data_IF_813486891228
#
_entry.id   IF_813486891228
#
_cell.length_a   1.000
_cell.length_b   1.000
_cell.length_c   1.000
_cell.angle_alpha   90.00
_cell.angle_beta   90.00
_cell.angle_gamma   90.00
#
_symmetry.space_group_name_H-M   'P 1'
#
loop_
_entity.id
_entity.type
_entity.pdbx_description
1 polymer ?
#
# COMPACT_ATOMS: atom_id res chain seq x y z
N UNK A 1 -16.71 -72.95 -59.62
CA UNK A 1 -15.60 -71.69 -59.66
C UNK A 1 -16.49 -70.75 -59.08
N UNK A 2 -18.02 -69.98 -59.80
CA UNK A 2 -18.26 -68.75 -59.18
C UNK A 2 -18.94 -68.68 -58.18
N UNK A 3 -19.35 -70.00 -57.85
CA UNK A 3 -20.08 -69.69 -56.16
C UNK A 3 -19.38 -69.90 -55.39
N UNK A 4 -18.19 -69.93 -55.29
CA UNK A 4 -16.73 -69.71 -54.41
C UNK A 4 -16.13 -68.00 -54.82
N UNK A 5 -16.41 -67.37 -55.89
CA UNK A 5 -16.47 -65.91 -55.92
C UNK A 5 -17.16 -65.25 -55.28
N UNK A 6 -18.69 -65.78 -55.69
CA UNK A 6 -19.75 -65.18 -55.12
C UNK A 6 -19.98 -65.19 -53.62
N UNK A 7 -19.41 -66.16 -52.95
CA UNK A 7 -18.93 -66.18 -51.02
C UNK A 7 -18.25 -65.28 -50.44
N UNK A 8 -16.89 -65.53 -51.49
CA UNK A 8 -15.63 -64.75 -50.81
C UNK A 8 -16.00 -63.00 -51.14
N UNK A 9 -16.79 -63.09 -51.80
CA UNK A 9 -17.00 -61.37 -52.57
C UNK A 9 -17.94 -61.12 -50.82
N UNK A 10 -19.38 -61.68 -51.02
CA UNK A 10 -20.30 -61.51 -49.98
C UNK A 10 -19.81 -61.10 -48.78
N UNK A 11 -18.46 -62.28 -48.19
CA UNK A 11 -17.68 -62.13 -46.96
C UNK A 11 -16.96 -60.80 -47.10
N UNK A 12 -15.78 -60.45 -47.80
CA UNK A 12 -15.77 -58.99 -48.44
C UNK A 12 -16.19 -58.02 -47.76
N UNK A 13 -16.88 -57.84 -48.35
CA UNK A 13 -18.28 -57.04 -48.78
C UNK A 13 -18.87 -56.88 -46.87
N UNK A 14 -19.10 -57.75 -46.46
CA UNK A 14 -19.29 -57.83 -45.06
C UNK A 14 -18.69 -57.34 -44.03
N UNK A 15 -17.78 -57.80 -44.50
CA UNK A 15 -15.98 -57.58 -43.45
C UNK A 15 -15.57 -55.91 -43.97
N UNK A 16 -16.38 -55.91 -44.75
CA UNK A 16 -15.35 -53.94 -44.51
C UNK A 16 -16.52 -53.30 -44.32
N UNK A 17 -18.01 -53.73 -44.44
CA UNK A 17 -18.98 -52.61 -43.87
C UNK A 17 -18.90 -52.57 -42.52
N UNK A 18 -18.73 -53.84 -41.67
CA UNK A 18 -18.58 -54.30 -40.29
C UNK A 18 -17.46 -53.43 -39.74
N UNK A 19 -16.46 -53.19 -40.28
CA UNK A 19 -15.34 -52.88 -39.99
C UNK A 19 -15.25 -51.09 -40.04
N UNK A 20 -16.48 -50.71 -41.74
CA UNK A 20 -16.57 -49.47 -41.60
C UNK A 20 -17.12 -48.34 -40.55
N UNK A 21 -18.21 -49.37 -39.93
CA UNK A 21 -19.27 -49.02 -38.63
C UNK A 21 -18.53 -48.85 -37.27
N UNK A 22 -17.68 -50.06 -37.07
CA UNK A 22 -16.65 -50.09 -36.11
C UNK A 22 -16.33 -48.62 -35.21
N UNK A 23 -15.82 -47.97 -36.81
CA UNK A 23 -15.05 -46.76 -36.56
C UNK A 23 -15.92 -45.85 -36.26
N UNK A 24 -17.22 -45.88 -37.15
CA UNK A 24 -17.72 -44.81 -37.36
C UNK A 24 -18.47 -44.23 -35.93
N UNK A 25 -19.06 -45.17 -35.41
CA UNK A 25 -19.32 -44.48 -34.00
C UNK A 25 -18.55 -44.03 -32.88
N UNK A 26 -17.62 -44.33 -32.60
CA UNK A 26 -16.72 -44.08 -31.62
C UNK A 26 -16.29 -42.44 -32.35
N UNK A 27 -15.87 -42.50 -33.67
CA UNK A 27 -15.75 -41.13 -33.89
C UNK A 27 -16.60 -39.74 -34.17
N UNK A 28 -17.92 -40.53 -34.33
CA UNK A 28 -19.15 -39.18 -33.95
C UNK A 28 -19.02 -39.03 -32.13
N UNK A 29 -18.77 -40.06 -31.17
CA UNK A 29 -19.21 -39.64 -30.17
C UNK A 29 -17.93 -38.59 -29.84
N UNK A 30 -16.84 -39.27 -30.21
CA UNK A 30 -15.19 -38.21 -29.91
C UNK A 30 -15.95 -36.81 -30.53
N UNK A 31 -16.09 -36.41 -31.66
CA UNK A 31 -16.39 -35.74 -32.38
C UNK A 31 -17.32 -34.41 -31.69
N UNK A 32 -18.64 -35.10 -30.98
CA UNK A 32 -19.48 -34.60 -30.23
C UNK A 32 -18.99 -34.38 -29.05
N UNK A 33 -18.11 -34.82 -28.13
CA UNK A 33 -17.41 -34.29 -26.90
C UNK A 33 -15.90 -33.38 -27.58
N UNK A 34 -15.47 -33.30 -28.36
CA UNK A 34 -15.02 -31.78 -29.18
C UNK A 34 -15.84 -30.84 -29.20
N UNK A 35 -16.93 -31.01 -29.48
CA UNK A 35 -17.67 -29.79 -30.05
C UNK A 35 -18.33 -29.11 -28.50
N UNK A 36 -18.68 -29.96 -27.30
CA UNK A 36 -18.92 -30.10 -26.27
C UNK A 36 -17.92 -28.88 -25.55
N UNK A 37 -16.84 -29.40 -25.52
CA UNK A 37 -15.48 -28.68 -24.91
C UNK A 37 -15.00 -27.12 -25.50
N UNK A 38 -14.98 -27.48 -27.24
CA UNK A 38 -15.33 -26.13 -27.84
C UNK A 38 -16.04 -24.82 -27.24
N UNK A 39 -17.33 -25.30 -27.31
CA UNK A 39 -18.68 -24.75 -27.45
C UNK A 39 -18.34 -23.95 -25.73
N UNK A 40 -17.80 -24.80 -24.80
CA UNK A 40 -17.84 -23.96 -23.02
C UNK A 40 -16.75 -23.28 -23.08
N UNK A 41 -15.72 -23.78 -23.96
CA UNK A 41 -14.62 -22.57 -24.46
C UNK A 41 -14.48 -21.13 -24.38
N UNK A 42 -15.38 -21.29 -25.77
CA UNK A 42 -15.71 -20.05 -26.43
C UNK A 42 -16.83 -19.48 -25.59
N UNK A 43 -17.83 -19.84 -24.56
CA UNK A 43 -19.03 -19.54 -23.55
C UNK A 43 -17.87 -18.70 -22.48
N UNK A 44 -16.59 -19.42 -22.13
CA UNK A 44 -15.69 -18.55 -21.51
C UNK A 44 -15.01 -17.34 -21.81
N UNK A 45 -14.30 -17.79 -23.28
CA UNK A 45 -14.08 -16.63 -23.95
C UNK A 45 -14.66 -15.10 -24.17
N UNK A 46 -15.70 -15.46 -23.99
CA UNK A 46 -16.69 -14.60 -24.62
C UNK A 46 -17.03 -14.01 -23.01
N UNK A 47 -17.33 -14.32 -22.52
CA UNK A 47 -17.56 -13.86 -20.64
C UNK A 47 -16.36 -13.27 -20.17
N UNK A 48 -15.01 -13.90 -20.14
CA UNK A 48 -13.60 -13.10 -20.25
C UNK A 48 -13.65 -11.64 -21.06
N UNK A 49 -14.44 -11.94 -22.26
CA UNK A 49 -14.39 -10.35 -22.96
C UNK A 49 -14.76 -9.53 -22.25
N UNK A 50 -16.66 -10.02 -22.28
CA UNK A 50 -17.27 -9.07 -21.09
C UNK A 50 -16.96 -8.68 -19.99
N UNK A 51 -16.02 -9.22 -19.36
CA UNK A 51 -15.43 -8.64 -18.16
C UNK A 51 -14.49 -7.77 -18.37
N UNK A 52 -13.44 -8.08 -19.20
CA UNK A 52 -12.43 -7.34 -19.43
C UNK A 52 -12.84 -5.64 -19.98
N UNK A 53 -14.31 -5.80 -20.54
CA UNK A 53 -15.06 -4.67 -21.55
C UNK A 53 -15.79 -4.07 -20.26
N UNK A 54 -16.07 -4.47 -19.31
CA UNK A 54 -16.90 -3.43 -18.10
C UNK A 54 -15.64 -3.14 -17.22
N UNK A 55 -14.36 -3.83 -17.00
CA UNK A 55 -13.42 -3.33 -16.36
C UNK A 55 -12.57 -2.06 -16.68
N UNK A 56 -12.53 -2.15 -18.24
CA UNK A 56 -11.76 -1.22 -18.93
C UNK A 56 -12.77 0.00 -19.12
N UNK A 57 -14.33 -0.25 -18.92
CA UNK A 57 -14.92 0.88 -18.84
C UNK A 57 -15.18 1.92 -17.57
N UNK A 58 -15.16 0.64 -16.72
CA UNK A 58 -15.13 1.63 -15.61
C UNK A 58 -13.86 2.38 -14.78
N UNK A 59 -13.00 1.82 -15.51
CA UNK A 59 -11.41 2.40 -15.36
C UNK A 59 -11.27 3.55 -16.38
N UNK A 60 -12.06 3.69 -17.42
CA UNK A 60 -12.41 5.13 -17.53
C UNK A 60 -12.83 6.44 -17.37
N UNK A 61 -14.31 5.30 -16.60
CA UNK A 61 -15.32 6.53 -15.80
C UNK A 61 -14.62 7.43 -14.80
N UNK A 62 -13.57 5.92 -13.85
CA UNK A 62 -12.82 6.51 -12.80
C UNK A 62 -11.87 7.63 -13.42
N UNK A 63 -10.87 7.42 -14.41
CA UNK A 63 -10.26 8.22 -15.18
C UNK A 63 -10.71 9.55 -15.30
N UNK A 64 -12.10 9.60 -16.11
CA UNK A 64 -12.58 10.95 -16.05
C UNK A 64 -12.82 11.45 -14.80
N UNK A 65 -13.69 11.20 -14.00
CA UNK A 65 -13.88 11.54 -12.51
C UNK A 65 -12.40 11.92 -12.14
N UNK A 66 -11.55 11.38 -11.85
CA UNK A 66 -9.88 12.06 -11.48
C UNK A 66 -9.83 12.95 -12.19
N UNK A 67 -9.60 13.43 -13.46
CA UNK A 67 -9.78 14.60 -14.15
C UNK A 67 -10.42 15.54 -13.91
N UNK A 68 -11.63 15.35 -13.64
CA UNK A 68 -12.53 16.38 -13.25
C UNK A 68 -12.05 16.78 -12.01
N UNK A 69 -12.01 16.00 -11.17
CA UNK A 69 -11.84 16.42 -9.34
C UNK A 69 -10.08 16.96 -9.47
N UNK A 70 -9.42 16.28 -10.13
CA UNK A 70 -8.03 17.64 -10.11
C UNK A 70 -8.80 18.78 -11.10
N UNK A 71 -8.89 18.94 -12.31
CA UNK A 71 -9.10 20.02 -12.48
C UNK A 71 -10.44 21.18 -11.69
N UNK A 72 -11.10 20.50 -11.35
CA UNK A 72 -12.15 21.22 -9.91
C UNK A 72 -10.84 22.03 -8.88
N UNK A 73 -10.16 21.14 -7.99
CA UNK A 73 -8.96 21.63 -7.42
C UNK A 73 -8.14 22.31 -7.75
N UNK A 74 -7.27 22.21 -9.18
CA UNK A 74 -6.31 23.47 -9.89
C UNK A 74 -6.89 24.60 -9.74
N UNK A 75 -8.41 24.49 -10.10
CA UNK A 75 -9.33 26.26 -10.30
C UNK A 75 -9.11 26.81 -8.96
N UNK A 76 -9.41 25.74 -7.60
CA UNK A 76 -9.81 26.25 -6.33
C UNK A 76 -7.88 26.86 -5.63
N UNK A 77 -7.37 25.98 -6.25
CA UNK A 77 -5.87 26.80 -6.20
C UNK A 77 -5.47 27.90 -6.93
N UNK A 78 -5.75 28.19 -8.09
CA UNK A 78 -5.75 29.17 -8.78
C UNK A 78 -6.52 30.61 -7.55
N UNK A 79 -7.70 30.34 -7.57
CA UNK A 79 -8.28 31.22 -6.58
C UNK A 79 -7.91 31.67 -5.27
N UNK A 80 -7.31 30.38 -4.61
CA UNK A 80 -6.64 30.91 -3.09
C UNK A 80 -5.56 31.75 -3.95
N UNK A 81 -4.94 31.61 -4.63
CA UNK A 81 -3.37 32.30 -4.91
C UNK A 81 -4.02 33.79 -5.46
N UNK A 82 -4.99 34.21 -6.07
CA UNK A 82 -5.45 35.23 -6.38
C UNK A 82 -5.83 36.02 -5.78
N UNK A 83 -6.39 35.30 -4.42
CA UNK A 83 -6.69 35.85 -3.42
C UNK A 83 -5.96 36.48 -2.24
N UNK A 84 -4.81 35.41 -1.82
CA UNK A 84 -3.23 36.08 -1.27
C UNK A 84 -2.91 36.96 -2.34
N UNK A 85 -2.67 36.95 -3.22
CA UNK A 85 -2.45 38.19 -3.56
C UNK A 85 -3.01 39.53 -3.47
N UNK A 86 -4.31 39.15 -3.72
CA UNK A 86 -4.80 40.88 -3.59
C UNK A 86 -5.14 41.47 -1.43
N UNK A 87 -4.97 40.05 -0.87
CA UNK A 87 -4.76 40.43 0.67
C UNK A 87 -3.46 40.95 0.99
N UNK A 88 -2.46 40.47 0.23
CA UNK A 88 -0.70 40.93 0.28
C UNK A 88 -1.43 42.41 0.03
N UNK A 89 -1.42 42.99 -1.09
CA UNK A 89 -1.73 44.17 -1.30
C UNK A 89 -2.23 45.28 -0.17
N UNK A 90 -3.72 44.51 -0.03
CA UNK A 90 -4.46 45.22 1.00
C UNK A 90 -3.65 45.57 1.90
N UNK A 91 -3.25 44.41 2.22
CA UNK A 91 -1.63 44.93 3.86
C UNK A 91 -0.97 45.56 3.82
N UNK A 92 -0.09 45.95 2.30
CA UNK A 92 0.47 46.49 2.11
C UNK A 92 0.25 48.05 1.90
N UNK A 93 -1.07 48.43 1.24
CA UNK A 93 -1.70 49.82 1.24
C UNK A 93 -2.22 50.19 2.73
N UNK A 94 -2.76 49.35 3.80
CA UNK A 94 -2.87 49.17 5.17
C UNK A 94 -1.28 49.84 5.91
N UNK A 95 -0.07 49.21 5.34
CA UNK A 95 1.06 49.31 6.17
C UNK A 95 1.39 50.78 5.81
N UNK A 96 1.43 51.23 5.21
CA UNK A 96 1.63 52.62 4.04
C UNK A 96 0.66 53.71 4.99
N UNK A 97 -0.66 53.01 5.22
CA UNK A 97 -1.33 53.90 5.48
C UNK A 97 -0.85 54.52 7.59
N UNK A 98 -0.65 53.18 7.83
CA UNK A 98 -0.37 53.32 9.46
C UNK A 98 0.70 53.86 9.59
N UNK A 99 1.83 53.59 8.25
CA UNK A 99 3.32 55.09 8.36
C UNK A 99 3.05 56.08 8.66
N UNK A 100 2.24 56.33 7.16
CA UNK A 100 1.36 58.09 7.15
C UNK A 100 0.60 58.55 8.64
N UNK A 101 -0.08 57.45 9.38
CA UNK A 101 -0.58 58.10 10.56
C UNK A 101 0.40 58.40 11.79
N UNK A 102 1.09 57.38 11.72
CA UNK A 102 2.24 57.54 12.43
C UNK A 102 3.29 58.82 12.91
N UNK A 103 3.52 59.04 11.61
CA UNK A 103 3.91 60.15 10.76
C UNK A 103 3.67 61.44 11.48
N UNK A 104 1.97 61.40 11.03
CA UNK A 104 1.29 63.02 11.60
C UNK A 104 0.74 62.67 13.14
N UNK A 105 0.86 61.75 14.00
CA UNK A 105 1.01 61.98 14.99
C UNK A 105 2.19 62.32 15.77
N UNK A 106 3.34 61.80 15.04
CA UNK A 106 5.03 62.29 15.66
C UNK A 106 4.94 64.31 15.16
N UNK A 107 4.40 64.83 14.07
CA UNK A 107 4.17 65.84 13.70
C UNK A 107 3.29 66.87 14.58
N UNK A 108 2.39 66.48 15.12
CA UNK A 108 1.56 66.92 16.40
C UNK A 108 2.12 66.79 17.68
N UNK A 109 2.67 66.52 18.37
CA UNK A 109 3.36 65.89 19.36
C UNK A 109 5.21 66.73 19.77
N UNK A 110 5.04 67.60 18.53
CA UNK A 110 6.34 68.17 18.63
C UNK A 110 6.15 69.89 18.45
N UNK A 111 4.68 70.36 19.40
CA UNK A 111 4.70 71.90 19.31
C UNK A 111 3.80 71.89 20.80
N UNK A 112 4.96 72.42 21.42
CA UNK A 112 4.16 72.60 22.52
C UNK A 112 4.39 72.57 24.33
N UNK A 113 5.31 72.40 25.14
CA UNK A 113 5.02 72.91 26.41
C UNK A 113 6.12 73.00 26.81
N UNK A 114 6.96 74.07 26.95
CA UNK A 114 8.70 74.53 28.19
C UNK A 114 7.38 75.67 28.74
N UNK A 115 7.01 75.05 30.04
CA UNK A 115 7.53 76.27 30.94
C UNK A 115 7.45 75.73 32.58
N UNK A 116 8.46 75.80 32.95
CA UNK A 116 8.38 75.79 34.47
C UNK A 116 8.08 74.76 35.39
N UNK A 117 8.41 73.85 36.28
CA UNK A 117 8.98 74.08 38.15
C UNK A 117 9.57 73.29 38.67
N UNK A 118 10.47 73.07 39.20
CA UNK A 118 11.15 72.44 40.36
C UNK A 118 10.22 72.45 41.55
N UNK A 119 9.87 71.33 42.39
CA UNK A 119 9.90 70.52 44.01
C UNK A 119 9.09 71.03 44.56
N UNK A 120 8.01 70.13 44.65
CA UNK A 120 7.78 69.34 46.50
C UNK A 120 6.70 68.84 46.47
N UNK A 121 6.92 67.26 46.91
CA UNK A 121 6.76 66.82 48.12
C UNK A 121 4.77 66.18 48.32
N UNK A 122 4.50 65.19 48.54
CA UNK A 122 3.76 64.49 49.05
C UNK A 122 2.05 64.79 49.27
N UNK A 123 0.83 64.24 48.37
CA UNK A 123 0.19 63.22 49.36
C UNK A 123 -0.84 62.52 48.56
N UNK A 124 -0.94 61.52 49.08
CA UNK A 124 -2.36 60.45 48.63
C UNK A 124 -3.44 60.59 48.19
N UNK A 125 -3.88 60.20 47.51
CA UNK A 125 -5.55 59.30 47.15
C UNK A 125 -5.77 59.14 45.85
N UNK A 126 -5.61 57.66 45.65
CA UNK A 126 -6.68 56.83 44.56
C UNK A 126 -7.05 57.35 43.72
N UNK A 127 -6.88 56.93 41.97
CA UNK A 127 -7.67 56.02 41.41
C UNK A 127 -7.23 55.13 39.95
N UNK A 128 -7.50 54.08 40.09
CA UNK A 128 -7.45 53.31 38.31
C UNK A 128 -6.36 52.80 37.69
N UNK A 129 -6.00 51.78 37.99
CA UNK A 129 -5.55 50.75 37.33
C UNK A 129 -4.00 50.95 36.40
N UNK A 130 -3.35 50.85 36.66
CA UNK A 130 -1.82 49.66 35.86
C UNK A 130 -1.85 49.35 34.58
N UNK A 131 -2.53 49.37 33.43
CA UNK A 131 -2.50 48.85 32.61
C UNK A 131 -0.95 48.52 31.84
N UNK A 132 -0.14 47.68 32.23
CA UNK A 132 1.27 47.35 32.71
C UNK A 132 1.50 45.75 30.66
N UNK A 133 1.25 46.60 29.74
CA UNK A 133 1.14 45.71 29.01
C UNK A 133 2.35 44.24 29.44
N UNK A 134 1.02 43.17 29.59
CA UNK A 134 1.70 41.62 29.21
C UNK A 134 1.68 41.65 27.72
N UNK A 135 3.47 40.86 27.41
CA UNK A 135 3.55 40.61 26.58
C UNK A 135 2.87 39.00 26.03
N UNK A 136 2.36 38.76 24.93
CA UNK A 136 1.43 37.68 24.64
C UNK A 136 2.83 37.14 24.59
N UNK A 137 2.87 35.52 25.16
CA UNK A 137 3.16 34.26 25.26
C UNK A 137 2.41 33.23 25.60
N UNK A 138 1.13 32.70 25.13
CA UNK A 138 0.61 31.70 25.14
C UNK A 138 -0.72 31.69 24.60
N UNK A 139 -0.62 31.30 23.10
CA UNK A 139 -2.10 30.28 22.44
C UNK A 139 -1.42 29.48 21.08
N UNK A 140 -0.06 28.87 21.20
CA UNK A 140 -0.11 27.56 20.72
C UNK A 140 -0.97 26.66 21.68
N UNK A 141 -1.97 25.69 21.73
CA UNK A 141 -2.33 24.76 22.66
C UNK A 141 -3.95 25.00 22.58
N UNK A 142 -4.77 25.18 21.87
CA UNK A 142 -6.30 24.99 21.95
C UNK A 142 -6.88 25.29 20.28
N UNK A 143 -6.61 23.59 19.50
CA UNK A 143 -7.21 23.42 18.69
C UNK A 143 -6.59 22.24 18.54
N UNK A 144 -7.59 20.88 19.12
CA UNK A 144 -7.25 19.10 19.01
C UNK A 144 -8.56 18.91 19.90
N UNK A 145 -9.56 18.74 19.79
CA UNK A 145 -10.50 18.11 21.05
C UNK A 145 -11.82 18.49 20.40
N UNK A 146 -12.34 18.46 19.42
CA UNK A 146 -13.59 18.28 19.10
C UNK A 146 -13.90 17.22 17.44
N UNK A 147 -13.81 15.75 18.21
CA UNK A 147 -13.96 15.16 17.15
C UNK A 147 -13.99 13.69 17.62
N UNK A 148 -15.23 13.54 18.69
CA UNK A 148 -15.51 11.71 18.94
C UNK A 148 -16.76 12.38 19.74
N UNK A 149 -17.34 10.81 19.48
CA UNK A 149 -18.82 10.55 19.42
C UNK A 149 -19.56 11.00 18.60
N UNK A 150 -20.26 9.95 17.79
CA UNK A 150 -21.35 9.30 17.21
C UNK A 150 -21.03 8.42 17.35
N UNK A 151 -21.73 7.38 18.28
CA UNK A 151 -22.15 6.21 18.70
C UNK A 151 -23.10 5.34 17.22
N UNK A 152 -22.23 4.70 16.61
CA UNK A 152 -22.94 3.71 15.21
C UNK A 152 -23.35 2.53 16.84
N UNK A 153 -24.54 2.39 16.93
CA UNK A 153 -25.51 1.18 17.17
C UNK A 153 -24.93 0.46 16.50
N UNK A 154 -24.38 -1.37 16.89
CA UNK A 154 -24.42 -2.19 16.54
C UNK A 154 -25.90 -3.35 16.39
N UNK A 155 -26.56 -3.58 15.56
CA UNK A 155 -27.47 -4.20 15.60
C UNK A 155 -27.47 -5.31 15.63
N UNK A 156 -28.67 -6.07 16.72
CA UNK A 156 -28.27 -7.75 16.79
C UNK A 156 -28.27 -8.60 15.61
N UNK A 157 -27.30 -9.99 15.32
CA UNK A 157 -28.36 -11.02 15.15
C UNK A 157 -27.66 -11.34 14.10
N UNK A 158 -27.38 -13.00 14.11
CA UNK A 158 -27.74 -14.45 13.15
C UNK A 158 -26.44 -14.65 12.23
N UNK A 159 -25.85 -15.92 12.46
CA UNK A 159 -26.07 -16.64 11.90
C UNK A 159 -24.93 -17.84 12.51
N UNK A 160 -25.01 -18.98 13.02
CA UNK A 160 -25.19 -20.07 12.66
C UNK A 160 -24.11 -20.94 12.50
N UNK A 161 -23.39 -21.54 13.08
CA UNK A 161 -23.08 -23.14 13.20
C UNK A 161 -23.14 -23.95 11.81
N UNK A 162 -22.27 -24.21 11.22
CA UNK A 162 -21.82 -25.69 10.92
C UNK A 162 -20.42 -26.34 10.43
N UNK A 163 -20.47 -27.01 11.43
CA UNK A 163 -19.68 -28.30 11.52
C UNK A 163 -19.43 -29.12 10.37
N UNK A 164 -18.26 -29.47 9.74
CA UNK A 164 -18.35 -31.22 9.08
C UNK A 164 -16.46 -31.67 9.22
N UNK A 165 -16.30 -32.34 9.52
CA UNK A 165 -15.37 -33.54 10.14
C UNK A 165 -14.65 -33.79 8.49
N UNK A 166 -13.64 -33.96 8.81
CA UNK A 166 -12.41 -35.58 8.98
C UNK A 166 -12.83 -36.13 7.63
N UNK A 167 -11.75 -36.73 6.85
CA UNK A 167 -10.44 -37.57 7.43
C UNK A 167 -9.03 -37.83 6.40
N UNK A 168 -8.28 -37.83 6.59
CA UNK A 168 -7.07 -39.12 6.32
C UNK A 168 -6.58 -39.53 4.67
N UNK A 169 -5.82 -39.53 4.05
CA UNK A 169 -4.48 -40.09 4.76
C UNK A 169 -3.54 -40.12 3.65
N UNK A 170 -2.04 -39.73 3.69
CA UNK A 170 -0.46 -40.11 3.33
C UNK A 170 -0.09 -40.13 2.02
N UNK A 171 0.70 -39.67 1.45
CA UNK A 171 1.87 -39.79 1.47
C UNK A 171 3.23 -39.62 0.91
N UNK A 172 4.17 -39.30 1.39
CA UNK A 172 5.61 -39.12 1.50
C UNK A 172 6.25 -37.79 0.12
N UNK A 173 6.55 -36.42 0.39
CA UNK A 173 8.07 -36.68 0.60
C UNK A 173 8.14 -34.77 0.63
N UNK A 174 8.95 -34.64 2.12
CA UNK A 174 10.03 -33.82 2.26
C UNK A 174 10.12 -32.60 1.41
N UNK A 175 9.63 -31.19 1.56
CA UNK A 175 10.58 -30.41 2.35
C UNK A 175 10.14 -29.02 3.41
N UNK A 176 10.80 -29.28 4.44
CA UNK A 176 10.41 -28.86 5.83
C UNK A 176 10.27 -27.08 5.79
N UNK A 177 8.76 -26.37 4.90
CA UNK A 177 8.60 -25.56 5.27
C UNK A 177 8.49 -24.85 6.44
N UNK A 178 9.42 -24.36 7.64
CA UNK A 178 8.85 -24.20 9.25
C UNK A 178 8.10 -22.37 9.34
N UNK A 179 6.79 -23.24 9.20
CA UNK A 179 6.16 -22.33 9.83
C UNK A 179 6.16 -22.01 11.16
N UNK A 180 6.56 -20.90 11.23
CA UNK A 180 6.29 -20.02 12.68
C UNK A 180 5.59 -19.06 12.89
N UNK A 181 4.91 -19.39 12.77
CA UNK A 181 3.76 -18.58 13.58
C UNK A 181 3.98 -18.00 15.29
N UNK A 182 3.29 -17.33 15.25
CA UNK A 182 4.06 -16.86 16.55
C UNK A 182 3.54 -17.90 18.22
N UNK A 183 4.31 -17.74 19.14
CA UNK A 183 4.36 -18.56 19.93
C UNK A 183 3.42 -18.41 20.83
N UNK A 184 2.94 -19.62 20.83
CA UNK A 184 1.58 -19.96 22.12
C UNK A 184 2.58 -19.56 23.44
N UNK A 185 1.72 -18.85 24.42
CA UNK A 185 1.69 -19.00 25.88
C UNK A 185 2.14 -20.57 26.94
N UNK A 186 3.42 -20.35 27.07
CA UNK A 186 3.43 -21.18 27.66
C UNK A 186 4.77 -20.98 29.07
N UNK A 187 4.36 -20.77 30.29
CA UNK A 187 4.88 -20.47 31.37
C UNK A 187 6.29 -21.28 31.51
N UNK A 188 7.32 -20.37 32.47
CA UNK A 188 8.08 -21.28 33.00
C UNK A 188 9.79 -21.56 31.91
N UNK A 189 10.37 -20.65 32.48
CA UNK A 189 12.07 -21.06 33.31
C UNK A 189 12.77 -19.48 32.61
N UNK A 190 13.53 -18.95 33.88
CA UNK A 190 14.01 -17.86 33.74
C UNK A 190 15.53 -18.17 32.58
N UNK A 191 15.97 -17.12 32.20
CA UNK A 191 17.82 -16.37 32.87
C UNK A 191 17.56 -14.96 31.95
N UNK A 192 17.95 -14.34 31.89
CA UNK A 192 18.16 -12.23 32.03
C UNK A 192 18.55 -12.94 30.25
N UNK A 193 17.70 -12.00 28.97
CA UNK A 193 18.45 -10.75 28.68
C UNK A 193 17.43 -9.91 27.69
N UNK A 194 17.57 -8.43 27.82
CA UNK A 194 16.75 -8.23 26.73
C UNK A 194 15.15 -7.83 26.64
N UNK A 195 14.82 -6.56 27.16
CA UNK A 195 13.74 -5.82 26.74
C UNK A 195 13.63 -5.34 25.57
N UNK A 196 13.24 -5.91 24.32
CA UNK A 196 13.06 -5.75 22.82
C UNK A 196 11.90 -6.13 22.60
N UNK A 197 11.00 -6.87 23.61
CA UNK A 197 10.23 -8.24 22.40
C UNK A 197 8.52 -7.12 22.51
N UNK A 198 8.58 -6.02 22.40
CA UNK A 198 7.02 -5.68 22.55
C UNK A 198 7.40 -4.03 21.54
N UNK A 199 8.24 -3.72 21.26
CA UNK A 199 8.56 -2.61 20.23
C UNK A 199 9.09 -3.19 18.29
N UNK A 200 9.43 -4.52 18.27
CA UNK A 200 9.16 -5.04 17.53
C UNK A 200 8.48 -5.48 16.58
N UNK A 201 7.25 -6.04 17.18
CA UNK A 201 6.44 -6.35 16.44
C UNK A 201 5.55 -5.95 16.20
N UNK A 202 5.22 -4.22 16.24
CA UNK A 202 4.41 -3.22 15.31
C UNK A 202 5.27 -3.01 14.20
N UNK A 203 6.19 -2.46 14.80
CA UNK A 203 7.22 -2.32 13.26
C UNK A 203 7.35 -3.06 12.25
N UNK A 204 7.46 -4.52 12.78
CA UNK A 204 6.99 -5.64 11.64
C UNK A 204 5.87 -6.01 11.23
N UNK A 205 4.75 -5.87 12.04
CA UNK A 205 3.51 -5.96 11.29
C UNK A 205 2.67 -4.67 10.69
N UNK A 206 3.59 -3.39 10.63
CA UNK A 206 3.40 -2.23 9.64
C UNK A 206 4.22 -2.48 8.63
N UNK A 207 5.37 -3.25 8.88
CA UNK A 207 6.01 -3.20 7.34
C UNK A 207 5.54 -4.71 6.20
N UNK A 208 5.07 -5.74 7.30
CA UNK A 208 3.96 -6.04 6.41
C UNK A 208 2.75 -5.55 6.04
N UNK A 209 2.49 -4.75 6.37
CA UNK A 209 1.08 -4.56 5.94
C UNK A 209 1.06 -3.38 4.52
N UNK A 210 2.42 -2.55 4.85
CA UNK A 210 2.66 -1.34 4.16
C UNK A 210 3.16 -1.97 2.75
N UNK A 211 3.93 -3.05 2.66
CA UNK A 211 4.80 -3.60 1.35
C UNK A 211 3.60 -4.39 1.08
N UNK A 212 3.10 -5.56 1.56
CA UNK A 212 2.23 -6.54 1.67
C UNK A 212 2.97 -7.58 1.70
N UNK A 213 3.72 -7.82 2.14
CA UNK A 213 4.69 -9.13 2.06
C UNK A 213 4.99 -9.24 3.36
N UNK A 214 5.17 -10.93 3.70
CA UNK A 214 6.04 -11.62 4.83
C UNK A 214 6.79 -11.11 5.15
N UNK A 215 7.35 -10.72 6.26
CA UNK A 215 9.12 -10.46 6.72
C UNK A 215 9.22 -11.56 7.81
N UNK A 216 10.45 -11.79 7.94
CA UNK A 216 11.11 -12.56 8.29
C UNK A 216 12.77 -12.12 9.17
N UNK A 217 12.88 -12.64 9.97
CA UNK A 217 14.08 -12.15 10.58
C UNK A 217 15.21 -13.29 10.89
N UNK A 218 16.15 -13.63 10.39
CA UNK A 218 17.31 -14.51 10.81
C UNK A 218 17.61 -14.12 12.46
N UNK A 219 17.39 -14.54 13.10
CA UNK A 219 17.59 -14.76 14.63
C UNK A 219 18.46 -14.99 15.05
N UNK A 220 19.32 -15.41 14.27
CA UNK A 220 21.11 -16.00 14.61
C UNK A 220 22.18 -14.72 14.63
N UNK A 221 21.86 -13.87 13.12
CA UNK A 221 23.14 -12.95 12.61
C UNK A 221 22.49 -11.43 12.70
N UNK A 222 20.90 -11.50 12.82
CA UNK A 222 20.15 -10.43 12.70
C UNK A 222 20.24 -9.37 11.44
N UNK A 223 21.49 -9.79 10.60
CA UNK A 223 21.76 -9.14 9.34
C UNK A 223 21.08 -9.28 8.25
N UNK A 224 19.69 -10.18 8.25
CA UNK A 224 19.45 -10.15 6.97
C UNK A 224 17.71 -10.69 7.20
N UNK A 225 17.44 -10.27 6.62
CA UNK A 225 15.29 -9.84 6.59
C UNK A 225 15.25 -10.68 5.22
N UNK A 226 14.05 -11.62 4.91
CA UNK A 226 13.64 -12.25 4.50
C UNK A 226 12.31 -12.28 4.18
N UNK A 227 11.55 -11.50 2.80
CA UNK A 227 10.55 -11.30 2.42
C UNK A 227 10.09 -12.27 1.08
N UNK A 228 8.61 -12.41 1.52
CA UNK A 228 7.75 -13.16 0.66
C UNK A 228 6.12 -12.54 0.27
N UNK A 229 6.34 -12.58 -1.00
CA UNK A 229 4.89 -11.82 -0.83
C UNK A 229 3.94 -13.32 -1.14
N UNK A 230 2.68 -13.94 -0.28
CA UNK A 230 2.20 -14.95 -0.39
C UNK A 230 1.38 -15.38 -1.66
N UNK A 231 0.74 -14.31 -2.52
CA UNK A 231 -0.30 -14.02 -3.35
C UNK A 231 0.57 -14.53 -4.78
N UNK A 232 1.57 -13.93 -4.72
CA UNK A 232 2.11 -14.31 -6.33
C UNK A 232 3.60 -15.59 -5.86
N UNK A 233 4.32 -16.09 -4.61
CA UNK A 233 5.23 -16.66 -4.25
C UNK A 233 6.76 -15.99 -4.89
N UNK A 234 6.20 -14.79 -5.15
CA UNK A 234 7.60 -14.03 -4.86
C UNK A 234 8.29 -13.76 -3.24
N UNK A 235 9.81 -13.97 -3.64
CA UNK A 235 10.33 -14.35 -2.19
C UNK A 235 11.73 -13.76 -2.56
N UNK A 236 12.50 -12.88 -1.82
CA UNK A 236 13.96 -12.43 -1.72
C UNK A 236 14.47 -12.25 -0.18
N UNK A 237 15.66 -12.20 -0.33
CA UNK A 237 16.73 -11.43 0.86
C UNK A 237 17.33 -10.50 0.85
N UNK A 238 17.36 -9.74 2.00
CA UNK A 238 17.95 -8.77 2.01
C UNK A 238 19.11 -8.54 2.69
N UNK A 239 20.13 -8.41 2.64
CA UNK A 239 21.45 -8.92 3.88
C UNK A 239 22.55 -7.37 3.57
N UNK A 240 23.21 -6.96 5.31
CA UNK A 240 23.90 -5.89 5.26
C UNK A 240 25.39 -6.76 4.97
N UNK A 241 26.04 -5.65 3.65
CA UNK A 241 27.35 -5.94 3.54
C UNK A 241 28.26 -5.30 3.80
N UNK A 242 29.17 -5.03 5.39
CA UNK A 242 30.18 -4.41 5.32
C UNK A 242 30.21 -4.46 7.34
N UNK A 243 31.32 -4.07 7.98
CA UNK A 243 31.24 -4.13 9.02
C UNK A 243 29.98 -3.79 10.27
N UNK A 244 29.91 -3.84 11.04
CA UNK A 244 28.59 -3.69 12.17
C UNK A 244 27.87 -2.20 12.38
N UNK A 245 27.41 -2.41 12.92
CA UNK A 245 26.59 -0.99 13.06
C UNK A 245 27.09 -0.48 14.57
N UNK A 246 28.14 -0.04 14.97
CA UNK A 246 28.77 0.67 16.13
C UNK A 246 30.23 0.86 15.92
N UNK A 247 30.58 0.62 15.16
CA UNK A 247 31.82 1.24 14.43
C UNK A 247 31.46 2.71 13.39
N UNK A 248 31.85 4.05 13.84
CA UNK A 248 31.63 5.26 13.00
C UNK A 248 30.55 4.60 11.67
N UNK A 249 29.40 5.03 11.08
CA UNK A 249 28.96 4.66 10.06
C UNK A 249 29.61 5.37 8.42
N UNK A 250 30.28 4.65 8.21
CA UNK A 250 31.30 4.54 7.18
C UNK A 250 30.14 4.64 6.08
N UNK A 251 30.70 5.71 4.60
CA UNK A 251 29.68 5.66 3.13
C UNK A 251 29.68 4.37 3.39
N UNK A 252 30.21 3.17 3.35
CA UNK A 252 30.44 1.80 2.50
C UNK A 252 29.65 0.80 3.38
N UNK A 253 28.22 1.11 3.92
CA UNK A 253 27.47 0.11 4.15
C UNK A 253 26.63 0.23 3.06
N UNK A 254 26.71 -1.27 2.40
CA UNK A 254 25.89 -1.97 1.71
C UNK A 254 24.62 -2.57 2.12
N UNK A 255 23.45 -2.82 1.15
CA UNK A 255 22.95 -3.68 1.11
C UNK A 255 22.75 -4.52 0.07
N UNK A 256 22.25 -6.22 0.38
CA UNK A 256 22.70 -6.97 -0.81
C UNK A 256 20.95 -8.00 -1.42
N UNK A 257 20.73 -7.21 -2.07
CA UNK A 257 19.32 -7.92 -2.61
C UNK A 257 19.40 -9.48 -3.14
N UNK A 258 19.29 -10.52 -2.62
CA UNK A 258 19.07 -11.77 -3.56
C UNK A 258 17.46 -12.29 -3.42
N UNK A 259 17.17 -12.77 -4.74
CA UNK A 259 16.14 -13.18 -5.01
C UNK A 259 16.46 -14.80 -4.41
N UNK A 260 15.08 -15.35 -4.38
CA UNK A 260 14.83 -16.51 -3.39
C UNK A 260 14.25 -17.44 -4.67
N UNK A 261 13.16 -16.62 -5.13
CA UNK A 261 11.75 -17.52 -5.50
C UNK A 261 11.08 -15.97 -6.63
N UNK A 262 11.39 -16.11 -8.00
CA UNK A 262 10.43 -15.61 -8.74
C UNK A 262 9.01 -15.91 -8.76
N UNK A 263 8.60 -16.85 -8.24
CA UNK A 263 6.70 -17.56 -8.24
C UNK A 263 6.56 -17.43 -9.41
N UNK A 264 4.96 -16.94 -9.76
CA UNK A 264 4.25 -16.34 -10.58
C UNK A 264 4.76 -15.35 -11.43
N UNK A 265 5.68 -14.17 -11.26
CA UNK A 265 6.22 -13.46 -11.43
C UNK A 265 7.31 -13.52 -12.80
N UNK A 266 7.46 -14.98 -12.82
CA UNK A 266 9.21 -15.06 -13.67
C UNK A 266 9.15 -14.62 -14.97
N UNK A 267 7.59 -14.67 -15.69
CA UNK A 267 7.80 -13.72 -17.00
C UNK A 267 7.64 -12.14 -17.24
N UNK A 268 7.59 -11.68 -15.72
CA UNK A 268 6.80 -10.04 -15.48
C UNK A 268 7.94 -9.22 -14.62
N UNK A 269 8.95 -10.03 -14.08
CA UNK A 269 9.88 -9.35 -13.20
C UNK A 269 11.26 -9.02 -14.40
N UNK A 270 11.23 -7.49 -14.46
CA UNK A 270 12.32 -6.97 -14.98
C UNK A 270 13.69 -7.38 -14.31
N UNK A 271 14.48 -7.73 -15.69
CA UNK A 271 15.56 -8.38 -15.34
C UNK A 271 16.26 -8.27 -13.92
N UNK A 272 16.66 -6.91 -13.46
CA UNK A 272 17.28 -6.60 -12.41
C UNK A 272 16.74 -6.98 -11.53
N UNK A 273 15.82 -7.53 -11.11
CA UNK A 273 14.99 -7.96 -10.06
C UNK A 273 15.21 -9.51 -9.88
N UNK A 274 15.52 -10.16 -10.82
CA UNK A 274 16.49 -11.67 -11.70
C UNK A 274 17.84 -11.76 -10.79
N UNK A 275 18.32 -10.22 -10.73
CA UNK A 275 19.85 -10.51 -10.06
C UNK A 275 20.47 -10.48 -8.87
N UNK A 276 21.31 -10.78 -8.18
CA UNK A 276 21.85 -10.21 -7.38
C UNK A 276 22.14 -8.86 -7.49
N UNK A 277 21.70 -7.80 -6.30
CA UNK A 277 21.81 -6.09 -6.62
C UNK A 277 22.50 -5.38 -5.15
N UNK A 278 23.76 -4.85 -5.16
CA UNK A 278 24.27 -4.25 -4.29
C UNK A 278 23.60 -2.71 -4.37
N UNK A 279 23.15 -2.18 -2.86
CA UNK A 279 22.60 -0.82 -3.22
C UNK A 279 22.96 -0.10 -1.89
N UNK A 280 23.11 1.06 -1.52
CA UNK A 280 23.39 1.91 -0.16
C UNK A 280 21.81 1.68 0.27
N UNK A 281 21.76 1.66 1.58
CA UNK A 281 20.13 1.83 2.45
C UNK A 281 19.75 3.09 2.21
N UNK A 282 20.28 4.18 1.44
CA UNK A 282 19.55 5.57 1.72
C UNK A 282 18.69 5.04 0.02
N UNK A 283 18.85 4.11 -0.85
CA UNK A 283 18.01 3.82 -1.99
C UNK A 283 17.02 2.73 -1.25
N UNK A 284 16.48 2.52 -0.41
CA UNK A 284 15.86 1.45 0.26
C UNK A 284 14.34 2.08 -0.33
N UNK A 285 13.77 3.27 -0.13
CA UNK A 285 12.75 3.75 -0.85
C UNK A 285 12.45 3.30 -2.31
N UNK A 286 13.57 3.58 -3.14
CA UNK A 286 13.38 3.62 -4.07
C UNK A 286 13.32 2.15 -4.70
N UNK A 287 13.97 1.58 -3.98
CA UNK A 287 14.13 -0.29 -4.48
C UNK A 287 12.78 -0.83 -3.61
N UNK A 288 11.80 0.18 -3.12
CA UNK A 288 10.88 -0.99 -2.03
C UNK A 288 9.36 -0.81 -2.80
N UNK A 289 9.56 1.31 -3.50
CA UNK A 289 8.86 1.52 -4.06
C UNK A 289 8.65 0.73 -5.61
N UNK A 290 9.99 -0.24 -6.57
CA UNK A 290 10.18 -0.56 -7.70
C UNK A 290 10.03 -2.19 -7.26
N UNK A 291 9.98 -2.55 -6.16
CA UNK A 291 9.41 -4.17 -6.10
C UNK A 291 8.18 -4.27 -5.98
N UNK A 292 7.47 -2.85 -5.19
CA UNK A 292 6.14 -2.86 -4.80
C UNK A 292 5.20 -2.61 -6.32
N UNK A 293 5.62 -2.02 -7.10
CA UNK A 293 4.96 -1.73 -8.34
C UNK A 293 4.86 -2.96 -9.08
N UNK A 294 5.61 -3.53 -9.04
CA UNK A 294 5.80 -5.35 -9.82
C UNK A 294 5.00 -5.53 -9.52
N UNK A 295 5.01 -6.02 -7.95
CA UNK A 295 4.06 -6.83 -7.21
C UNK A 295 2.56 -6.76 -7.27
N UNK A 296 2.14 -5.22 -7.31
CA UNK A 296 1.19 -4.88 -7.06
C UNK A 296 0.25 -4.24 -8.65
N UNK A 297 1.13 -5.02 -9.65
CA UNK A 297 0.63 -5.19 -10.89
C UNK A 297 -0.33 -6.21 -10.83
N UNK A 298 -1.79 -5.43 -9.92
CA UNK A 298 -2.97 -6.14 -9.86
C UNK A 298 -3.16 -6.54 -11.38
N UNK A 299 -3.51 -7.76 -12.35
CA UNK A 299 -4.03 -8.53 -13.12
C UNK A 299 -5.65 -7.71 -13.28
#
# INVERSE_FOLDING_TARGET
MEALYKKLYAKYTRLKTNKLSEFHDPAKEQEHKFRKFVSASEQLIDHLRNEYDKVLQHNNDLLNELTSVRLAKDKQLFDLQNLLMEETKKSEALLEEVEKLQKRLNEGTSGDLNNSNKVKSNTSINSSVRMTRKRMSREQDALDKEARFIPCEIDEGNSVERESTRSFRKENASHKLRECSASEVNDQSGIDLQESGHSSWLAHALFEYTLGMKLSFDNQTGRSCLFANQSTGFSFSISWIGKTPGEEAGEDAELLYQVQSLGILERLVPEWMTEDIKFSPTMCPIFFGRVSRVINLRY
#
